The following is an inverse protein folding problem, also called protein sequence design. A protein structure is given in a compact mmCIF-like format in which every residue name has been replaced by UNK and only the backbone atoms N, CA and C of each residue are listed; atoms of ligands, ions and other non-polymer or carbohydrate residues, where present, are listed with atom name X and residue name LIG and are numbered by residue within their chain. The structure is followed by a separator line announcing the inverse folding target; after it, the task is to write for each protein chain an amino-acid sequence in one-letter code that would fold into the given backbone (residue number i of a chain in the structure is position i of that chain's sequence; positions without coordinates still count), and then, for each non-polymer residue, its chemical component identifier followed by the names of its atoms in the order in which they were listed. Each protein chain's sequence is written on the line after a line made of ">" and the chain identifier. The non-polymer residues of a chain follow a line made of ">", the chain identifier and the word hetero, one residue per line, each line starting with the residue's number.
data_IF_938903720315
#
_entry.id   IF_938903720315
#
_cell.length_a   1.000
_cell.length_b   1.000
_cell.length_c   1.000
_cell.angle_alpha   90.00
_cell.angle_beta   90.00
_cell.angle_gamma   90.00
#
_symmetry.space_group_name_H-M   'P 1'
#
loop_
_entity.id
_entity.type
_entity.pdbx_description
1 polymer ?
#
# COMPACT_ATOMS: atom_id res chain seq x y z
N UNK A 1 -2.22 15.31 -15.09
CA UNK A 1 -1.75 14.76 -13.52
C UNK A 1 -0.43 14.50 -14.13
N UNK A 2 0.53 14.46 -14.28
CA UNK A 2 1.92 13.19 -14.22
C UNK A 2 2.21 12.18 -13.45
N UNK A 3 1.73 11.14 -13.79
CA UNK A 3 1.84 10.22 -12.88
C UNK A 3 3.94 10.06 -13.49
N UNK A 4 4.75 10.09 -12.52
CA UNK A 4 6.04 9.89 -12.43
C UNK A 4 5.86 8.37 -12.75
N UNK A 5 6.63 7.90 -14.02
CA UNK A 5 6.40 6.89 -14.67
C UNK A 5 7.29 6.22 -13.66
N UNK A 6 8.24 6.36 -12.60
CA UNK A 6 9.13 5.87 -11.95
C UNK A 6 8.27 4.72 -10.78
N UNK A 7 7.08 5.43 -10.12
CA UNK A 7 6.70 5.04 -8.99
C UNK A 7 5.45 4.18 -9.14
N UNK A 8 6.00 3.45 -9.10
CA UNK A 8 5.34 1.92 -10.08
C UNK A 8 4.38 0.62 -8.55
N UNK A 9 5.30 1.00 -7.19
CA UNK A 9 4.67 0.18 -6.15
C UNK A 9 3.69 1.03 -5.99
N UNK A 10 2.38 0.54 -5.79
CA UNK A 10 1.41 1.27 -4.95
C UNK A 10 1.03 0.73 -3.57
N UNK A 11 1.13 1.11 -2.77
CA UNK A 11 0.62 0.80 -1.05
C UNK A 11 -0.75 1.44 -1.05
N UNK A 12 -1.99 1.20 -0.82
CA UNK A 12 -2.77 1.89 0.00
C UNK A 12 -3.51 1.34 0.93
N UNK A 13 -4.29 1.91 1.81
CA UNK A 13 -4.53 1.63 3.43
C UNK A 13 -5.82 2.33 3.12
N UNK A 14 -6.84 1.17 3.69
CA UNK A 14 -8.59 1.86 3.74
C UNK A 14 -9.03 1.67 5.39
N UNK A 15 -9.34 2.24 5.94
CA UNK A 15 -10.08 2.01 6.98
C UNK A 15 -11.47 2.56 7.75
N UNK A 16 -13.12 2.02 8.19
CA UNK A 16 -13.62 2.41 8.45
C UNK A 16 -13.02 3.98 9.92
N UNK A 17 -13.90 5.34 9.11
CA UNK A 17 -13.89 6.26 9.65
C UNK A 17 -12.82 7.34 9.09
N UNK A 18 -12.63 7.27 7.51
CA UNK A 18 -11.61 8.55 7.25
C UNK A 18 -10.42 8.92 6.93
N UNK A 19 -9.64 7.40 6.85
CA UNK A 19 -8.53 7.28 6.67
C UNK A 19 -7.82 6.45 5.67
N UNK A 20 -7.99 7.61 3.68
CA UNK A 20 -7.70 6.63 3.36
C UNK A 20 -6.05 7.16 2.91
N UNK A 21 -4.79 6.47 2.95
CA UNK A 21 -3.50 6.99 3.31
C UNK A 21 -3.24 5.95 1.74
N UNK A 22 -2.30 6.91 1.12
CA UNK A 22 -1.33 5.87 -0.87
C UNK A 22 -0.11 6.06 -0.10
N UNK A 23 0.59 5.65 -0.60
CA UNK A 23 2.07 5.82 -0.62
C UNK A 23 2.67 4.54 -2.33
N UNK A 24 3.70 5.43 -3.19
CA UNK A 24 4.14 5.31 -3.95
C UNK A 24 5.55 4.68 -3.91
N UNK A 25 6.33 4.23 -4.31
CA UNK A 25 7.90 3.53 -4.36
C UNK A 25 7.85 3.29 -6.07
N UNK A 26 9.35 3.51 -6.08
CA UNK A 26 10.31 2.66 -7.24
C UNK A 26 10.43 1.08 -6.96
N UNK A 27 10.83 0.90 -5.57
CA UNK A 27 12.02 -0.29 -5.46
C UNK A 27 10.48 -1.00 -4.69
N UNK A 28 10.32 -2.19 -4.75
CA UNK A 28 9.38 -3.26 -4.21
C UNK A 28 9.98 -3.64 -2.88
N UNK A 29 11.33 -3.62 -2.91
CA UNK A 29 11.56 -3.70 -1.66
C UNK A 29 11.68 -2.89 -0.61
N UNK A 30 11.42 -1.86 -1.21
CA UNK A 30 11.23 -0.39 -0.44
C UNK A 30 9.71 -0.43 0.04
N UNK A 31 8.78 -0.99 -1.26
CA UNK A 31 7.24 -0.69 -0.68
C UNK A 31 7.18 -1.76 -0.08
N UNK A 32 7.58 -3.25 -0.10
CA UNK A 32 7.03 -4.58 1.22
C UNK A 32 7.58 -3.73 2.40
N UNK A 33 9.06 -3.48 2.85
CA UNK A 33 9.35 -2.77 3.91
C UNK A 33 8.11 -2.11 4.51
N UNK A 34 7.46 -0.93 3.91
CA UNK A 34 6.53 0.24 4.07
C UNK A 34 5.28 -0.66 4.38
N UNK A 35 4.87 -1.60 3.69
CA UNK A 35 3.67 -2.17 3.80
C UNK A 35 3.75 -3.07 5.15
N UNK A 36 4.79 -3.78 5.71
CA UNK A 36 4.79 -3.96 7.45
C UNK A 36 4.76 -3.31 8.36
N UNK A 37 5.68 -1.97 8.00
CA UNK A 37 5.41 -0.77 9.12
C UNK A 37 3.86 -0.58 8.73
N UNK A 38 2.94 -0.37 8.12
CA UNK A 38 1.64 0.03 7.74
C UNK A 38 1.33 -1.17 8.45
N UNK A 39 0.84 -2.10 8.64
CA UNK A 39 0.32 -3.37 9.20
C UNK A 39 0.75 -2.83 10.81
N UNK A 40 2.00 -2.99 10.96
CA UNK A 40 2.25 -2.50 12.62
C UNK A 40 1.58 -1.10 13.17
N UNK A 41 1.41 -0.28 12.47
CA UNK A 41 1.01 1.02 12.44
C UNK A 41 -0.30 1.12 12.82
N UNK A 42 -0.97 0.96 11.64
CA UNK A 42 -2.45 0.95 11.42
C UNK A 42 -3.25 -0.45 11.72
N UNK A 43 -2.83 -1.36 11.23
CA UNK A 43 -4.11 -2.39 11.55
C UNK A 43 -4.63 -3.07 12.74
N UNK A 44 -4.28 -2.30 13.70
CA UNK A 44 -5.43 -2.63 15.13
C UNK A 44 -6.23 -1.29 14.92
N UNK A 45 -6.77 -0.67 13.39
CA UNK A 45 -7.82 0.18 13.07
C UNK A 45 -8.79 -0.47 12.53
N UNK A 46 -10.22 -0.51 12.99
CA UNK A 46 -11.44 -1.07 12.58
C UNK A 46 -11.45 -1.13 10.54
N UNK A 47 -11.96 -2.59 10.85
CA UNK A 47 -11.73 -2.64 8.94
C UNK A 47 -10.59 -2.16 8.25
N UNK A 48 -9.35 -2.04 9.05
CA UNK A 48 -8.06 -1.81 8.27
C UNK A 48 -7.80 -2.80 6.98
N UNK A 49 -7.52 -2.27 5.74
CA UNK A 49 -7.14 -3.24 4.84
C UNK A 49 -5.99 -2.16 4.27
N UNK A 50 -5.07 -3.19 3.92
CA UNK A 50 -3.97 -2.79 3.23
C UNK A 50 -3.20 -3.94 1.99
N UNK A 51 -3.33 -2.43 1.05
CA UNK A 51 -2.66 -3.41 -0.46
C UNK A 51 -1.47 -2.92 -1.28
N UNK A 52 -0.46 -3.60 -1.45
CA UNK A 52 0.34 -3.53 -1.67
C UNK A 52 0.43 -4.05 -3.36
N UNK A 53 -0.03 -3.11 -4.93
CA UNK A 53 0.08 -3.30 -6.19
C UNK A 53 1.27 -3.20 -6.89
N UNK A 54 1.30 -4.08 -7.67
CA UNK A 54 2.49 -3.70 -9.01
C UNK A 54 2.09 -3.06 -9.85
N UNK A 55 1.88 -1.88 -9.93
CA UNK A 55 1.10 -1.39 -10.70
C UNK A 55 1.27 -1.52 -12.55
N UNK A 56 2.60 -1.37 -12.76
CA UNK A 56 2.94 -2.13 -14.06
C UNK A 56 2.35 -3.68 -14.69
N UNK A 57 2.67 -4.21 -13.52
CA UNK A 57 2.11 -5.52 -13.93
C UNK A 57 0.49 -5.99 -13.52
N UNK A 58 -0.21 -4.69 -12.73
CA UNK A 58 -1.49 -5.20 -12.24
C UNK A 58 -1.44 -6.20 -11.10
N UNK A 59 -0.68 -6.88 -10.82
CA UNK A 59 -0.49 -7.58 -9.90
C UNK A 59 -0.44 -7.44 -8.21
N UNK A 60 -1.41 -8.04 -7.50
CA UNK A 60 -1.37 -7.38 -5.72
C UNK A 60 -0.24 -8.09 -5.66
N UNK A 61 0.60 -7.93 -4.71
CA UNK A 61 1.99 -8.39 -4.16
C UNK A 61 1.53 -8.76 -2.85
N UNK A 62 0.78 -8.05 -2.14
CA UNK A 62 0.66 -8.96 -0.50
C UNK A 62 -0.91 -7.33 -0.04
N UNK A 63 -1.35 -8.13 0.41
CA UNK A 63 -3.01 -7.63 1.55
C UNK A 63 -2.56 -8.21 2.74
N UNK A 64 -3.31 -7.07 3.41
CA UNK A 64 -3.66 -7.32 4.96
C UNK A 64 -5.00 -7.18 5.95
N UNK A 65 -5.47 -7.70 6.20
CA UNK A 65 -5.97 -8.99 7.08
C UNK A 65 -5.91 -9.72 5.43
N UNK A 66 -4.82 -10.87 5.62
CA UNK A 66 -5.06 -12.17 4.52
C UNK A 66 -6.01 -13.01 4.99
#
# INVERSE_FOLDING_TARGET
>A
MSSDPDERFHLTLTATGRRTMQGWWRSEMVARRKFVAWVGSYGALPDARITLVDEETGLVLATWPT
#
